data_IF_404240292331
#
_entry.id   IF_404240292331
#
_cell.length_a   1.000
_cell.length_b   1.000
_cell.length_c   1.000
_cell.angle_alpha   90.00
_cell.angle_beta   90.00
_cell.angle_gamma   90.00
#
_symmetry.space_group_name_H-M   'P 1'
#
loop_
_entity.id
_entity.type
_entity.pdbx_description
1 polymer ?
#
# COMPACT_ATOMS: atom_id res chain seq x y z
N UNK A 1 72.62 -58.07 43.95
CA UNK A 1 71.56 -58.09 44.25
C UNK A 1 70.65 -57.18 43.35
N UNK A 2 70.04 -57.35 42.87
CA UNK A 2 68.24 -56.60 42.07
C UNK A 2 69.33 -56.01 40.85
N UNK A 3 68.52 -55.88 39.81
CA UNK A 3 67.66 -55.72 38.65
C UNK A 3 67.66 -53.95 38.42
N UNK A 4 66.86 -53.46 37.79
CA UNK A 4 66.89 -54.26 36.31
C UNK A 4 66.89 -53.35 35.05
N UNK A 5 67.90 -53.91 33.96
CA UNK A 5 67.96 -52.95 32.91
C UNK A 5 66.95 -52.71 31.48
N UNK A 6 66.87 -51.78 31.25
CA UNK A 6 65.82 -51.40 29.51
C UNK A 6 65.11 -50.51 30.05
N UNK A 7 64.98 -48.92 29.54
CA UNK A 7 64.08 -49.05 28.24
C UNK A 7 64.45 -47.28 27.99
N UNK A 8 65.53 -47.22 26.71
CA UNK A 8 65.50 -46.29 25.82
C UNK A 8 65.99 -47.02 24.82
N UNK A 9 64.50 -47.46 24.41
CA UNK A 9 63.84 -47.90 22.96
C UNK A 9 62.30 -47.46 23.08
N UNK A 10 62.23 -47.48 21.56
CA UNK A 10 60.34 -47.17 21.41
C UNK A 10 60.05 -45.94 21.36
N UNK A 11 60.92 -44.69 20.84
CA UNK A 11 60.06 -43.90 20.13
C UNK A 11 59.99 -44.35 18.64
N UNK A 12 58.67 -44.17 18.24
CA UNK A 12 58.49 -44.63 17.17
C UNK A 12 58.24 -46.13 17.02
N UNK A 13 56.80 -46.01 17.57
CA UNK A 13 55.53 -47.27 17.05
C UNK A 13 54.03 -47.55 17.33
N UNK A 14 53.48 -46.32 17.35
CA UNK A 14 52.18 -46.45 17.79
C UNK A 14 51.49 -44.88 17.23
N UNK A 15 51.66 -44.94 15.72
CA UNK A 15 50.63 -44.40 14.58
C UNK A 15 49.78 -44.87 14.18
N UNK A 16 50.14 -46.22 13.34
CA UNK A 16 49.95 -46.53 12.04
C UNK A 16 49.40 -48.39 12.46
N UNK A 17 48.55 -48.29 13.02
CA UNK A 17 48.22 -50.04 13.05
C UNK A 17 46.33 -49.86 13.79
N UNK A 18 45.85 -48.69 13.29
CA UNK A 18 44.31 -48.35 13.65
C UNK A 18 42.96 -47.63 12.45
N UNK A 19 44.54 -47.93 10.94
CA UNK A 19 43.33 -47.34 10.17
C UNK A 19 43.13 -48.25 8.72
N UNK A 20 43.57 -49.72 8.95
CA UNK A 20 43.38 -50.80 7.61
C UNK A 20 42.40 -51.44 7.71
N UNK A 21 41.30 -51.51 8.66
CA UNK A 21 40.15 -52.87 8.73
C UNK A 21 38.39 -52.10 8.84
N UNK A 22 38.54 -50.83 9.03
CA UNK A 22 37.14 -50.28 8.02
C UNK A 22 37.28 -49.83 6.27
N UNK A 23 38.35 -49.80 6.00
CA UNK A 23 37.51 -49.39 4.65
C UNK A 23 37.81 -50.60 3.37
N UNK A 24 37.44 -52.08 3.48
CA UNK A 24 37.51 -53.29 3.07
C UNK A 24 36.21 -53.67 3.15
N UNK A 25 35.05 -53.20 3.86
CA UNK A 25 34.09 -53.39 4.04
C UNK A 25 32.89 -52.86 3.41
N UNK A 26 33.22 -51.83 2.23
CA UNK A 26 32.77 -51.43 1.29
C UNK A 26 32.48 -51.51 0.26
N UNK A 27 33.45 -51.94 -0.46
CA UNK A 27 33.79 -52.00 -2.00
C UNK A 27 33.18 -53.64 -2.74
N UNK A 28 32.01 -54.00 -2.15
CA UNK A 28 31.74 -55.43 -3.32
C UNK A 28 30.21 -55.28 -3.20
N UNK A 29 29.00 -54.18 -4.01
CA UNK A 29 27.74 -54.22 -4.25
C UNK A 29 27.71 -53.13 -5.29
N UNK A 30 27.58 -53.79 -6.80
CA UNK A 30 26.81 -53.39 -7.52
C UNK A 30 27.87 -52.78 -9.12
N UNK A 31 28.51 -53.58 -9.71
CA UNK A 31 29.16 -53.42 -10.80
C UNK A 31 27.32 -53.97 -11.92
N UNK A 32 26.65 -53.26 -12.27
CA UNK A 32 25.83 -53.48 -12.91
C UNK A 32 25.01 -52.79 -13.87
N UNK A 33 25.60 -52.58 -15.24
CA UNK A 33 25.36 -51.61 -16.33
C UNK A 33 23.72 -51.30 -16.76
N UNK A 34 22.97 -51.55 -16.58
CA UNK A 34 21.58 -51.29 -16.77
C UNK A 34 20.92 -50.37 -16.14
N UNK A 35 21.57 -49.45 -14.99
CA UNK A 35 20.43 -48.40 -14.39
C UNK A 35 21.09 -47.01 -14.88
N UNK A 36 21.84 -46.84 -16.25
CA UNK A 36 23.15 -45.80 -16.33
C UNK A 36 21.86 -44.94 -17.18
N UNK A 37 20.64 -44.70 -17.46
CA UNK A 37 20.02 -43.60 -17.64
C UNK A 37 18.13 -43.37 -17.40
N UNK A 38 17.97 -43.35 -15.99
CA UNK A 38 17.34 -41.74 -15.46
C UNK A 38 17.08 -40.92 -14.27
N UNK A 39 18.27 -40.03 -14.59
CA UNK A 39 18.21 -39.28 -13.84
C UNK A 39 18.27 -37.78 -14.86
N UNK A 40 17.04 -38.06 -15.24
CA UNK A 40 16.29 -36.42 -15.68
C UNK A 40 16.06 -35.57 -15.04
N UNK A 41 17.01 -34.06 -15.16
CA UNK A 41 16.76 -32.88 -14.49
C UNK A 41 15.41 -32.92 -14.06
N UNK A 42 15.49 -32.56 -12.12
CA UNK A 42 14.83 -31.67 -11.15
C UNK A 42 15.78 -30.99 -10.20
N UNK A 43 16.16 -29.68 -11.12
CA UNK A 43 16.79 -28.55 -10.29
C UNK A 43 15.84 -27.86 -9.41
N UNK A 44 16.24 -28.36 -7.97
CA UNK A 44 14.95 -27.50 -7.30
C UNK A 44 15.47 -26.17 -7.15
N UNK A 45 14.39 -24.88 -7.30
CA UNK A 45 15.73 -23.71 -6.94
C UNK A 45 15.79 -23.69 -5.45
N UNK A 46 17.21 -23.22 -5.44
CA UNK A 46 18.25 -22.62 -4.40
C UNK A 46 17.38 -21.76 -3.70
N UNK A 47 17.57 -21.46 -2.85
CA UNK A 47 16.70 -20.10 -1.85
C UNK A 47 17.79 -18.88 -2.37
N UNK A 48 19.35 -18.66 -2.83
CA UNK A 48 19.60 -17.94 -3.54
C UNK A 48 19.29 -17.74 -5.09
N UNK A 49 18.83 -18.99 -6.12
CA UNK A 49 17.90 -18.72 -7.21
C UNK A 49 16.48 -17.63 -6.84
N UNK A 50 15.98 -18.41 -6.08
CA UNK A 50 14.95 -17.45 -5.34
C UNK A 50 15.02 -16.15 -5.16
N UNK A 51 15.93 -15.70 -4.33
CA UNK A 51 16.35 -14.34 -4.01
C UNK A 51 16.71 -13.75 -5.13
N UNK A 52 17.28 -14.35 -5.97
CA UNK A 52 17.89 -13.52 -7.54
C UNK A 52 16.86 -13.42 -8.07
N UNK A 53 16.13 -14.44 -8.30
CA UNK A 53 14.73 -13.95 -9.05
C UNK A 53 13.67 -13.57 -8.55
N UNK A 54 13.82 -13.07 -7.49
CA UNK A 54 12.50 -11.99 -6.43
C UNK A 54 13.56 -10.80 -6.89
N UNK A 55 14.61 -10.51 -6.63
CA UNK A 55 15.24 -9.49 -7.14
C UNK A 55 15.50 -8.89 -7.96
N UNK A 56 15.72 -10.25 -9.13
CA UNK A 56 15.62 -9.70 -11.01
C UNK A 56 14.11 -9.60 -11.28
N UNK A 57 13.49 -9.55 -11.15
CA UNK A 57 11.91 -9.59 -10.89
C UNK A 57 11.39 -8.34 -10.36
N UNK A 58 11.78 -7.84 -9.18
CA UNK A 58 12.03 -6.34 -8.86
C UNK A 58 12.32 -5.24 -8.91
N UNK A 59 13.85 -5.34 -10.06
CA UNK A 59 14.99 -4.90 -10.32
C UNK A 59 14.34 -4.34 -12.21
N UNK A 60 13.52 -5.65 -12.65
CA UNK A 60 13.11 -5.24 -14.10
C UNK A 60 11.71 -4.34 -13.83
N UNK A 61 10.65 -4.55 -12.95
CA UNK A 61 9.81 -3.73 -12.37
C UNK A 61 9.98 -2.81 -11.84
N UNK A 62 11.11 -1.88 -11.38
CA UNK A 62 11.77 -0.76 -10.73
C UNK A 62 11.75 -0.09 -12.35
N UNK A 63 12.64 -0.98 -12.74
CA UNK A 63 12.99 -0.37 -14.35
C UNK A 63 12.12 0.00 -15.44
N UNK A 64 10.95 -0.72 -15.06
CA UNK A 64 9.77 -0.23 -16.06
C UNK A 64 8.86 0.74 -15.64
N UNK A 65 9.37 0.87 -13.77
CA UNK A 65 8.32 1.87 -13.12
C UNK A 65 9.10 3.08 -13.52
N UNK A 66 10.41 3.41 -13.09
CA UNK A 66 11.71 4.81 -13.40
C UNK A 66 11.10 5.18 -14.72
N UNK A 67 11.00 4.27 -15.74
CA UNK A 67 11.11 4.90 -17.32
C UNK A 67 9.30 5.54 -17.32
N UNK A 68 8.00 4.95 -16.34
CA UNK A 68 7.08 5.82 -15.84
C UNK A 68 7.39 7.37 -15.59
N UNK A 69 8.17 7.32 -14.40
CA UNK A 69 8.49 8.82 -13.79
C UNK A 69 9.14 9.60 -14.48
N UNK A 70 10.11 9.58 -15.62
CA UNK A 70 10.93 10.06 -15.99
C UNK A 70 9.51 10.91 -17.37
N UNK A 71 8.30 10.07 -17.30
CA UNK A 71 7.12 10.32 -18.44
C UNK A 71 5.72 11.29 -17.85
N UNK A 72 6.12 11.72 -16.23
CA UNK A 72 4.79 12.28 -15.81
C UNK A 72 4.55 13.61 -16.56
N UNK A 73 3.76 13.56 -17.63
CA UNK A 73 3.56 14.82 -18.50
C UNK A 73 1.91 14.92 -17.63
N UNK A 74 2.18 16.19 -16.92
CA UNK A 74 1.21 16.50 -16.17
C UNK A 74 -0.42 16.08 -16.52
N UNK A 75 -1.26 15.07 -16.02
CA UNK A 75 -2.22 14.79 -15.96
C UNK A 75 -2.62 13.91 -14.93
N UNK A 76 -3.52 14.69 -13.64
CA UNK A 76 -4.10 14.37 -12.64
C UNK A 76 -5.06 13.16 -13.05
N UNK A 77 -4.32 11.74 -13.15
CA UNK A 77 -5.21 10.29 -12.96
C UNK A 77 -5.97 10.28 -11.43
N UNK A 78 -6.52 10.79 -10.71
CA UNK A 78 -6.89 10.37 -9.42
C UNK A 78 -8.59 9.84 -9.67
N UNK A 79 -8.60 8.69 -9.25
CA UNK A 79 -9.45 7.84 -8.71
C UNK A 79 -10.06 8.09 -7.84
N UNK A 80 -9.79 9.08 -7.03
CA UNK A 80 -10.49 9.95 -5.62
C UNK A 80 -10.36 10.94 -6.22
N UNK A 81 -11.72 11.87 -5.86
CA UNK A 81 -12.05 13.43 -6.26
C UNK A 81 -10.91 13.98 -4.87
N UNK A 82 -9.94 15.10 -6.00
CA UNK A 82 -8.84 15.78 -4.89
C UNK A 82 -9.56 16.46 -4.15
N UNK A 83 -10.86 16.57 -3.54
CA UNK A 83 -11.56 17.34 -2.87
C UNK A 83 -12.20 16.71 -1.70
N UNK A 84 -12.23 15.41 -0.93
CA UNK A 84 -12.57 15.50 0.14
C UNK A 84 -11.92 17.07 1.05
N UNK A 85 -13.41 17.97 1.27
CA UNK A 85 -12.80 19.14 2.10
C UNK A 85 -12.47 18.73 3.27
N UNK A 86 -11.12 19.65 3.49
CA UNK A 86 -10.32 19.78 5.10
C UNK A 86 -11.14 19.69 5.79
N UNK A 87 -12.42 19.74 6.35
CA UNK A 87 -13.33 19.64 7.01
C UNK A 87 -13.79 18.16 6.99
N UNK A 88 -14.52 17.59 5.91
CA UNK A 88 -14.30 15.81 5.86
C UNK A 88 -13.61 15.38 6.42
N UNK A 89 -12.57 15.48 5.59
CA UNK A 89 -11.33 15.06 6.75
C UNK A 89 -11.07 15.03 8.28
N UNK A 90 -11.25 15.88 8.67
CA UNK A 90 -11.16 15.93 10.25
C UNK A 90 -12.52 15.31 11.05
N UNK A 91 -14.01 15.23 10.54
CA UNK A 91 -14.84 14.35 10.48
C UNK A 91 -14.60 13.07 10.45
N UNK A 92 -13.95 12.85 9.21
CA UNK A 92 -13.51 11.09 9.50
C UNK A 92 -12.57 10.81 10.34
N UNK A 93 -11.50 11.61 10.35
CA UNK A 93 -10.43 11.40 11.49
C UNK A 93 -11.00 10.95 12.81
N UNK A 94 -12.04 12.02 13.48
CA UNK A 94 -12.58 11.54 14.64
C UNK A 94 -13.63 10.49 14.69
N UNK A 95 -14.50 10.02 13.51
CA UNK A 95 -14.94 8.99 13.07
C UNK A 95 -14.46 7.96 13.30
N UNK A 96 -13.47 7.62 12.44
CA UNK A 96 -12.69 6.15 12.30
C UNK A 96 -11.85 6.20 14.05
N UNK A 97 -11.00 7.31 14.35
CA UNK A 97 -10.50 7.07 15.57
C UNK A 97 -11.25 7.20 17.01
N UNK A 98 -12.30 7.16 16.74
CA UNK A 98 -13.49 7.24 17.94
C UNK A 98 -12.85 8.63 19.37
N UNK A 99 -12.50 9.78 18.94
CA UNK A 99 -12.07 10.38 19.65
C UNK A 99 -11.85 11.82 18.83
N UNK A 100 -12.75 13.12 19.61
CA UNK A 100 -11.88 14.58 19.20
C UNK A 100 -10.91 15.20 19.37
N UNK A 101 -9.73 13.99 20.73
CA UNK A 101 -9.12 14.70 21.28
C UNK A 101 -7.51 14.26 20.31
N UNK A 102 -7.25 15.03 19.38
CA UNK A 102 -5.64 14.77 18.92
C UNK A 102 -4.66 14.11 19.74
N UNK A 103 -4.45 14.00 20.79
CA UNK A 103 -3.32 13.26 21.99
C UNK A 103 -4.27 12.11 21.79
N UNK A 104 -5.46 11.73 21.76
CA UNK A 104 -5.81 10.42 21.84
C UNK A 104 -6.28 9.99 20.51
N UNK A 105 -5.92 10.67 18.83
CA UNK A 105 -6.26 10.29 17.74
C UNK A 105 -5.47 10.70 17.05
N UNK A 106 -4.20 9.92 16.80
CA UNK A 106 -2.87 10.21 16.17
C UNK A 106 -3.65 10.74 14.65
N UNK A 107 -4.39 9.93 14.39
CA UNK A 107 -5.09 10.09 12.78
C UNK A 107 -4.78 11.45 12.65
N UNK A 108 -6.51 12.14 13.65
CA UNK A 108 -6.94 13.62 13.53
C UNK A 108 -5.63 14.47 13.88
N UNK A 109 -4.80 14.36 14.72
CA UNK A 109 -3.70 15.50 14.80
C UNK A 109 -2.90 15.61 13.74
N UNK A 110 -2.34 14.47 12.92
CA UNK A 110 -2.01 14.80 11.39
C UNK A 110 -2.66 15.54 10.35
N UNK A 111 -4.53 15.60 10.80
CA UNK A 111 -5.38 15.59 9.86
C UNK A 111 -5.21 17.17 10.04
N UNK A 112 -5.55 17.48 11.51
CA UNK A 112 -5.26 18.99 11.72
C UNK A 112 -4.32 20.01 11.52
N UNK A 113 -2.60 18.91 11.38
CA UNK A 113 -1.38 19.50 10.94
C UNK A 113 -1.94 20.25 9.38
N UNK A 114 -1.87 19.01 8.75
CA UNK A 114 -2.34 18.94 7.36
C UNK A 114 -3.23 20.54 7.08
N UNK A 115 -4.15 20.67 7.84
CA UNK A 115 -5.10 21.66 7.81
C UNK A 115 -4.80 23.05 8.05
N UNK A 116 -3.80 23.33 8.73
CA UNK A 116 -2.62 24.36 9.14
C UNK A 116 -1.97 24.57 7.95
N UNK A 117 -1.09 23.33 7.93
CA UNK A 117 -0.08 23.89 6.80
C UNK A 117 -0.94 24.40 5.22
N UNK A 118 -2.25 23.84 4.43
CA UNK A 118 -3.10 24.73 3.45
C UNK A 118 -3.55 25.83 4.00
N UNK A 119 -3.64 26.69 5.08
CA UNK A 119 -4.03 27.80 5.49
C UNK A 119 -5.31 27.89 6.24
N UNK A 120 -5.71 26.70 6.23
CA UNK A 120 -7.67 26.81 7.00
C UNK A 120 -6.95 27.45 8.52
N UNK A 121 -7.58 28.41 8.87
CA UNK A 121 -7.92 29.16 10.24
C UNK A 121 -8.18 28.18 10.85
N UNK A 122 -7.91 28.21 12.08
CA UNK A 122 -7.27 27.25 13.49
C UNK A 122 -9.21 27.70 14.37
N UNK A 123 -10.04 28.40 13.78
CA UNK A 123 -11.51 28.37 14.02
C UNK A 123 -12.29 27.89 14.10
N UNK A 124 -11.91 27.63 12.07
CA UNK A 124 -12.72 26.80 11.02
C UNK A 124 -12.42 25.05 11.84
N UNK A 125 -11.57 24.63 12.45
CA UNK A 125 -10.79 23.33 12.65
C UNK A 125 -11.51 23.10 13.83
N UNK A 126 -11.28 24.08 14.87
CA UNK A 126 -12.19 24.09 16.15
C UNK A 126 -14.04 24.03 16.03
N UNK A 127 -14.21 24.66 14.81
CA UNK A 127 -15.86 24.27 14.92
C UNK A 127 -16.50 23.23 14.04
N UNK A 128 -15.58 22.90 13.79
CA UNK A 128 -15.75 21.67 12.57
C UNK A 128 -15.70 20.12 13.86
N UNK A 129 -14.51 20.42 15.18
CA UNK A 129 -14.58 19.44 16.00
C UNK A 129 -15.37 19.78 17.23
N UNK A 130 -15.89 20.55 17.16
CA UNK A 130 -17.33 20.94 18.30
C UNK A 130 -18.75 20.61 17.78
N UNK A 131 -18.82 20.70 16.04
CA UNK A 131 -20.32 20.05 15.76
C UNK A 131 -19.80 18.60 15.70
N UNK A 132 -18.80 17.94 15.76
CA UNK A 132 -18.59 16.44 15.62
C UNK A 132 -18.62 16.11 16.98
N UNK A 133 -18.00 16.64 18.97
CA UNK A 133 -17.82 16.67 19.82
C UNK A 133 -19.38 16.39 20.38
N UNK A 134 -20.47 16.84 20.03
CA UNK A 134 -21.87 16.68 20.56
C UNK A 134 -22.33 15.08 19.96
N UNK A 135 -21.84 14.94 19.09
CA UNK A 135 -22.13 13.21 18.47
C UNK A 135 -21.27 12.21 19.08
N UNK A 136 -21.79 11.86 20.47
CA UNK A 136 -21.25 10.45 21.22
C UNK A 136 -21.47 9.72 20.54
N UNK A 137 -20.47 8.46 20.68
CA UNK A 137 -20.69 7.31 20.44
C UNK A 137 -21.36 7.02 20.14
N UNK A 138 -22.26 6.50 18.50
CA UNK A 138 -23.80 6.04 18.49
C UNK A 138 -23.58 4.94 18.39
N UNK A 139 -22.88 3.78 18.66
CA UNK A 139 -22.70 2.50 17.76
C UNK A 139 -22.32 2.56 16.69
N UNK A 140 -21.90 3.46 15.58
CA UNK A 140 -21.83 3.66 14.54
C UNK A 140 -20.84 2.35 14.05
N UNK A 141 -21.60 2.24 12.86
CA UNK A 141 -21.23 0.90 11.93
C UNK A 141 -20.70 1.08 10.36
N UNK A 142 -19.55 0.56 9.88
CA UNK A 142 -19.19 0.48 8.41
C UNK A 142 -20.01 -0.02 7.81
N UNK A 143 -20.67 0.69 6.90
CA UNK A 143 -21.28 0.38 5.71
C UNK A 143 -20.50 0.26 4.27
N UNK A 144 -21.11 -0.41 3.27
CA UNK A 144 -19.99 -0.21 1.96
C UNK A 144 -21.01 -0.36 1.45
N UNK A 145 -21.74 0.49 0.34
CA UNK A 145 -22.20 0.35 -0.87
C UNK A 145 -21.52 0.18 -2.26
N UNK A 146 -22.00 -0.54 -3.11
CA UNK A 146 -21.34 -1.08 -3.98
C UNK A 146 -22.72 -0.23 -5.29
N UNK A 147 -22.22 0.30 -6.23
CA UNK A 147 -23.24 1.68 -7.15
C UNK A 147 -22.30 1.44 -8.78
N UNK A 148 -23.66 1.24 -9.77
CA UNK A 148 -22.90 1.25 -11.32
C UNK A 148 -23.64 2.59 -11.12
N UNK A 149 -23.06 3.52 -12.31
CA UNK A 149 -23.40 4.85 -12.59
C UNK A 149 -23.89 4.70 -14.02
N UNK A 150 -24.47 5.49 -14.53
CA UNK A 150 -24.60 5.81 -15.76
C UNK A 150 -22.88 5.25 -16.64
N UNK A 151 -22.45 5.14 -17.85
CA UNK A 151 -21.21 4.90 -18.78
C UNK A 151 -20.81 3.15 -18.17
N UNK A 152 -21.08 2.67 -17.01
CA UNK A 152 -20.54 1.30 -16.13
C UNK A 152 -19.91 1.62 -15.27
N UNK A 153 -19.65 2.85 -15.13
CA UNK A 153 -18.71 3.45 -14.02
C UNK A 153 -19.18 2.96 -12.94
N UNK A 154 -18.32 1.75 -12.24
CA UNK A 154 -18.11 1.55 -10.81
C UNK A 154 -18.14 2.71 -9.34
N UNK A 155 -18.70 2.56 -8.71
CA UNK A 155 -18.33 3.36 -7.63
C UNK A 155 -18.69 2.20 -6.26
N UNK A 156 -17.40 2.53 -5.44
CA UNK A 156 -17.66 1.88 -3.96
C UNK A 156 -17.65 3.20 -2.95
N UNK A 157 -18.93 2.77 -1.90
CA UNK A 157 -19.29 4.11 -0.94
C UNK A 157 -18.73 3.30 -0.05
N UNK A 158 -18.09 4.33 0.63
CA UNK A 158 -18.03 3.90 2.65
C UNK A 158 -18.21 4.71 3.30
N UNK A 159 -19.54 4.38 4.11
CA UNK A 159 -20.20 4.83 5.36
C UNK A 159 -19.92 4.29 6.70
N UNK A 160 -19.63 5.44 7.56
CA UNK A 160 -19.98 5.47 8.84
C UNK A 160 -21.12 5.71 9.34
N UNK A 161 -22.37 5.03 10.20
CA UNK A 161 -23.92 5.17 10.45
C UNK A 161 -24.21 4.55 11.40
N UNK A 162 -24.58 5.58 12.22
CA UNK A 162 -25.31 4.79 13.32
C UNK A 162 -27.16 4.71 13.15
N UNK A 163 -27.49 4.50 12.16
CA UNK A 163 -28.77 4.50 11.89
C UNK A 163 -28.82 3.87 10.02
N UNK A 164 -28.74 2.57 10.21
CA UNK A 164 -28.06 1.17 8.62
C UNK A 164 -29.74 2.12 7.66
N UNK A 165 -30.36 1.55 7.95
CA UNK A 165 -31.98 2.15 7.55
C UNK A 165 -32.04 3.66 7.31
N UNK A 166 -31.53 4.75 7.56
CA UNK A 166 -31.54 5.96 7.35
C UNK A 166 -30.36 6.50 6.20
N UNK A 167 -29.36 5.96 6.43
CA UNK A 167 -28.00 5.60 5.43
C UNK A 167 -28.12 4.73 4.07
N UNK A 168 -28.95 3.60 4.40
CA UNK A 168 -29.56 3.30 2.98
C UNK A 168 -30.54 3.78 2.32
N UNK A 169 -31.47 4.41 2.78
CA UNK A 169 -32.71 5.15 2.04
C UNK A 169 -31.70 6.06 1.39
N UNK A 170 -31.17 7.13 2.39
CA UNK A 170 -30.01 8.59 2.08
C UNK A 170 -29.44 8.13 0.24
N UNK A 171 -28.25 6.77 0.56
CA UNK A 171 -27.57 6.49 -0.33
C UNK A 171 -28.10 5.74 -2.20
N UNK A 172 -29.60 5.22 -1.00
CA UNK A 172 -30.35 4.56 -2.87
C UNK A 172 -30.85 6.08 -3.16
N UNK A 173 -31.75 6.89 -2.60
CA UNK A 173 -32.37 8.39 -3.26
C UNK A 173 -31.33 8.54 -4.29
N UNK A 174 -30.14 9.31 -3.47
CA UNK A 174 -28.66 10.01 -4.65
C UNK A 174 -28.63 9.26 -5.52
N UNK A 175 -28.02 7.73 -5.75
CA UNK A 175 -27.72 6.71 -6.53
C UNK A 175 -29.12 6.93 -7.72
N UNK A 176 -30.17 6.47 -7.07
CA UNK A 176 -31.39 6.36 -8.11
C UNK A 176 -31.54 8.09 -8.96
N UNK A 177 -31.85 8.61 -8.43
CA UNK A 177 -31.76 10.20 -8.42
C UNK A 177 -30.71 10.69 -9.82
N UNK A 178 -29.96 10.21 -9.74
CA UNK A 178 -28.58 10.85 -10.89
C UNK A 178 -28.40 9.51 -11.73
N UNK A 179 -29.66 8.18 -12.05
CA UNK A 179 -29.63 7.22 -13.09
C UNK A 179 -28.87 6.05 -12.52
N UNK A 180 -28.07 6.11 -11.15
CA UNK A 180 -27.66 5.03 -11.11
C UNK A 180 -28.08 3.74 -10.29
N UNK A 181 -27.26 2.77 -10.23
CA UNK A 181 -28.04 1.39 -9.54
C UNK A 181 -27.05 1.18 -8.29
N UNK A 182 -27.50 0.35 -7.47
CA UNK A 182 -26.51 -0.68 -6.32
C UNK A 182 -26.41 -1.84 -6.85
N UNK A 183 -25.03 -2.19 -7.41
CA UNK A 183 -25.24 -3.27 -8.08
C UNK A 183 -23.77 -3.76 -7.81
N UNK A 184 -23.24 -5.11 -7.61
CA UNK A 184 -21.92 -5.43 -7.44
C UNK A 184 -20.93 -4.85 -8.12
N UNK A 185 -19.78 -4.08 -7.70
CA UNK A 185 -18.74 -3.75 -8.75
C UNK A 185 -17.58 -3.43 -8.05
N UNK A 186 -16.99 -4.36 -7.19
CA UNK A 186 -16.03 -4.65 -6.13
C UNK A 186 -15.16 -5.07 -7.14
N UNK A 187 -15.80 -6.08 -7.98
CA UNK A 187 -14.99 -6.81 -8.67
C UNK A 187 -13.82 -5.63 -9.71
N UNK A 188 -14.21 -4.64 -9.90
CA UNK A 188 -13.86 -3.83 -10.87
C UNK A 188 -12.87 -3.13 -9.99
N UNK A 189 -12.31 -3.72 -8.68
CA UNK A 189 -11.49 -2.86 -7.97
C UNK A 189 -10.30 -3.84 -7.24
N UNK A 190 -9.42 -3.13 -6.77
CA UNK A 190 -8.68 -3.79 -5.81
C UNK A 190 -7.86 -3.23 -4.69
N UNK A 191 -8.16 -3.70 -3.67
CA UNK A 191 -8.02 -3.10 -2.56
C UNK A 191 -6.52 -3.09 -1.90
N UNK A 192 -5.86 -1.79 -2.00
CA UNK A 192 -4.60 -1.83 -2.36
C UNK A 192 -4.18 -0.41 -0.98
N UNK A 193 -3.20 -0.34 -0.08
CA UNK A 193 -2.61 0.68 0.81
C UNK A 193 -2.08 1.99 -0.17
N UNK A 194 -2.67 3.34 0.05
CA UNK A 194 -2.48 4.66 -0.51
C UNK A 194 -1.57 5.05 0.08
N UNK A 195 -0.28 5.39 0.27
CA UNK A 195 0.60 6.90 1.13
C UNK A 195 0.31 7.68 -0.05
N UNK A 196 0.29 9.00 0.90
CA UNK A 196 0.31 10.35 -0.38
C UNK A 196 1.40 10.96 0.36
N UNK A 197 2.22 11.82 0.07
CA UNK A 197 3.35 12.28 0.50
C UNK A 197 3.36 13.80 -0.44
N UNK A 198 3.86 15.08 0.50
CA UNK A 198 4.37 16.33 0.09
C UNK A 198 5.93 16.12 -0.50
N UNK A 199 6.43 17.00 -1.30
CA UNK A 199 7.88 17.42 -1.50
C UNK A 199 7.98 18.78 -2.04
N UNK A 200 8.89 19.53 -1.66
CA UNK A 200 9.09 20.65 -1.99
C UNK A 200 9.93 20.53 -3.02
N UNK A 201 9.75 21.58 -4.23
CA UNK A 201 10.39 21.39 -5.46
C UNK A 201 10.99 22.86 -5.03
N UNK A 202 12.42 22.51 -4.88
CA UNK A 202 13.82 23.22 -4.18
C UNK A 202 14.78 22.63 -5.38
N UNK A 203 16.04 23.21 -4.73
CA UNK A 203 17.42 22.76 -5.95
C UNK A 203 17.62 21.08 -5.43
N UNK A 204 18.01 20.78 -6.96
CA UNK A 204 18.10 18.59 -6.50
C UNK A 204 17.07 18.22 -6.19
N UNK A 205 15.77 19.00 -6.72
CA UNK A 205 14.74 18.50 -6.38
C UNK A 205 14.30 16.59 -7.15
N UNK A 206 14.71 16.92 -8.61
CA UNK A 206 14.90 15.47 -9.47
C UNK A 206 15.58 14.46 -8.90
N UNK A 207 16.36 14.89 -7.97
CA UNK A 207 17.30 14.02 -7.01
C UNK A 207 16.90 13.50 -5.73
N UNK A 208 15.68 13.98 -5.28
CA UNK A 208 15.64 13.56 -4.41
C UNK A 208 13.86 13.09 -4.35
N UNK A 209 13.29 13.10 -5.59
CA UNK A 209 12.30 12.54 -6.00
C UNK A 209 12.87 11.45 -6.39
N UNK A 210 13.59 11.12 -7.38
CA UNK A 210 14.36 9.68 -7.60
C UNK A 210 14.50 8.70 -6.19
N UNK A 211 15.15 9.57 -5.22
CA UNK A 211 15.72 8.72 -4.02
C UNK A 211 14.44 8.36 -3.22
N UNK A 212 13.65 9.32 -3.50
CA UNK A 212 12.44 8.97 -2.61
C UNK A 212 11.33 7.51 -3.15
N UNK A 213 11.32 7.39 -4.63
CA UNK A 213 10.69 6.59 -5.58
C UNK A 213 11.51 5.35 -5.16
N UNK A 214 12.52 5.38 -5.32
CA UNK A 214 13.54 4.33 -4.77
C UNK A 214 12.98 3.73 -3.34
N UNK A 215 12.88 3.97 -2.36
CA UNK A 215 12.97 4.22 -1.42
C UNK A 215 11.69 3.55 -0.70
N UNK A 216 10.67 4.11 -1.54
CA UNK A 216 9.30 3.49 -1.27
C UNK A 216 8.87 2.22 -1.97
N UNK A 217 9.57 2.17 -3.35
CA UNK A 217 9.79 0.88 -4.15
C UNK A 217 10.18 -0.16 -3.22
N UNK A 218 11.46 0.16 -2.62
CA UNK A 218 12.22 -0.84 -1.87
C UNK A 218 11.45 -1.22 -0.80
N UNK A 219 10.61 -0.43 -0.34
CA UNK A 219 9.90 -0.95 1.44
C UNK A 219 8.28 -1.51 1.03
N UNK A 220 8.33 -1.40 -0.38
CA UNK A 220 7.34 -2.33 -0.78
C UNK A 220 5.65 -1.60 -1.45
N UNK A 221 6.36 -0.20 -1.95
CA UNK A 221 5.37 0.22 -2.80
C UNK A 221 6.16 -0.68 -4.70
N UNK A 222 4.19 -0.61 -4.91
CA UNK A 222 4.20 -1.49 -6.08
C UNK A 222 4.21 -0.44 -7.22
N UNK A 223 3.62 0.80 -7.01
CA UNK A 223 3.32 1.73 -8.13
C UNK A 223 3.10 3.38 -7.25
N UNK A 224 3.15 4.20 -8.34
CA UNK A 224 3.12 5.11 -7.99
C UNK A 224 3.19 6.75 -9.00
N UNK A 225 1.91 7.25 -8.23
CA UNK A 225 1.95 8.73 -9.40
C UNK A 225 1.73 9.82 -9.11
N UNK A 226 1.64 11.18 -9.90
CA UNK A 226 2.07 12.71 -9.24
C UNK A 226 0.36 12.72 -9.04
N UNK A 227 0.08 13.31 -7.89
CA UNK A 227 -1.26 13.46 -7.82
C UNK A 227 -1.64 15.56 -7.53
N UNK A 228 -0.91 15.90 -7.35
CA UNK A 228 -1.00 17.19 -7.49
C UNK A 228 0.38 17.93 -7.70
N UNK A 229 0.63 18.91 -8.47
CA UNK A 229 1.87 19.68 -8.66
C UNK A 229 1.52 21.46 -8.54
N UNK A 230 2.62 22.24 -8.17
CA UNK A 230 2.52 23.27 -7.97
C UNK A 230 3.91 23.78 -8.50
N UNK A 231 3.90 25.33 -8.29
CA UNK A 231 5.54 26.04 -8.70
C UNK A 231 6.52 25.72 -7.24
N UNK A 232 5.67 25.15 -6.32
CA UNK A 232 6.45 25.27 -4.76
C UNK A 232 6.38 23.75 -4.37
N UNK A 233 5.83 22.74 -4.36
CA UNK A 233 5.79 21.38 -4.56
C UNK A 233 5.06 20.74 -5.01
N UNK A 234 5.51 19.15 -5.35
CA UNK A 234 4.88 18.11 -5.53
C UNK A 234 4.06 16.77 -4.69
N UNK A 235 3.05 16.67 -4.68
CA UNK A 235 1.87 15.65 -4.30
C UNK A 235 2.58 14.16 -4.92
N UNK A 236 2.77 13.40 -4.24
CA UNK A 236 3.19 11.82 -4.72
C UNK A 236 1.93 10.60 -4.26
N UNK A 237 1.57 9.71 -5.02
CA UNK A 237 0.67 9.04 -4.05
C UNK A 237 1.37 7.58 -4.78
N UNK A 238 1.74 6.76 -3.84
CA UNK A 238 2.41 5.23 -3.67
C UNK A 238 1.07 4.07 -3.25
N UNK A 239 1.14 3.23 -3.82
CA UNK A 239 0.60 2.08 -3.62
C UNK A 239 1.23 0.66 -3.34
N UNK A 240 0.61 0.37 -2.78
CA UNK A 240 1.49 -0.99 -2.24
C UNK A 240 0.14 -2.00 -1.80
N UNK A 241 0.72 -3.15 -1.82
CA UNK A 241 -0.71 -4.17 -0.97
C UNK A 241 -0.72 -3.78 0.36
N UNK A 242 -2.16 -4.21 0.86
CA UNK A 242 -2.78 -3.80 1.78
C UNK A 242 -2.36 -4.21 3.65
N UNK A 243 -1.00 -5.69 2.97
CA UNK A 243 -0.56 -5.34 3.96
C UNK A 243 0.77 -5.08 4.42
N UNK A 244 1.34 -4.23 3.21
CA UNK A 244 2.75 -3.48 3.30
C UNK A 244 2.06 -2.20 3.71
N UNK A 245 1.51 -1.70 4.13
CA UNK A 245 1.16 -0.29 3.95
C UNK A 245 1.65 0.17 5.47
N UNK A 246 1.96 -0.22 6.52
CA UNK A 246 2.66 0.16 7.71
C UNK A 246 3.75 0.53 7.35
N UNK A 247 4.58 -1.03 6.58
CA UNK A 247 6.09 -0.44 6.19
C UNK A 247 6.04 0.58 5.50
N UNK A 248 5.55 0.93 4.31
CA UNK A 248 5.57 1.77 3.53
C UNK A 248 5.23 3.24 4.06
N UNK A 249 4.12 3.33 5.07
CA UNK A 249 4.02 4.52 5.76
C UNK A 249 5.36 4.90 6.65
N UNK A 250 6.35 4.04 7.46
CA UNK A 250 7.23 3.94 7.97
C UNK A 250 8.49 4.32 7.07
N UNK A 251 8.27 3.88 6.20
CA UNK A 251 9.74 4.50 5.00
C UNK A 251 9.22 6.11 4.80
N UNK A 252 8.41 6.97 4.62
CA UNK A 252 7.87 7.52 3.67
C UNK A 252 7.84 8.40 4.82
N UNK A 253 7.46 8.68 6.32
CA UNK A 253 7.94 8.78 7.55
C UNK A 253 9.00 9.20 8.02
N UNK A 254 9.93 8.10 7.59
CA UNK A 254 11.16 7.94 8.24
C UNK A 254 13.04 8.73 7.63
N UNK A 255 12.20 8.35 6.54
CA UNK A 255 13.37 8.72 5.35
C UNK A 255 13.86 10.15 5.27
N UNK A 256 13.01 11.37 6.09
CA UNK A 256 13.10 12.69 5.11
C UNK A 256 13.13 13.10 3.95
N UNK A 257 12.82 12.02 3.02
CA UNK A 257 12.73 12.57 1.71
C UNK A 257 11.19 13.39 1.41
N UNK A 258 10.29 13.04 1.90
CA UNK A 258 9.48 13.91 2.07
C UNK A 258 9.08 14.62 2.64
N UNK A 259 8.42 15.99 2.75
CA UNK A 259 8.05 17.32 3.62
C UNK A 259 7.68 16.97 4.56
N UNK A 260 6.00 15.96 3.81
CA UNK A 260 4.53 15.57 4.81
C UNK A 260 4.25 14.52 4.33
N UNK A 261 3.91 14.00 5.74
CA UNK A 261 3.25 12.25 5.32
C UNK A 261 1.62 13.11 5.07
N UNK A 262 1.03 13.16 4.07
CA UNK A 262 -0.59 13.90 3.26
C UNK A 262 -1.96 12.49 3.95
N UNK A 263 -1.29 11.43 3.76
CA UNK A 263 -2.63 10.29 3.76
C UNK A 263 -1.73 9.06 3.87
N UNK A 264 -2.54 8.08 4.47
CA UNK A 264 -1.88 6.76 4.94
C UNK A 264 -3.03 5.53 4.68
N UNK A 265 -3.70 4.96 4.21
CA UNK A 265 -4.80 4.05 4.08
C UNK A 265 -5.00 3.58 3.29
N UNK A 266 -5.85 2.46 3.20
CA UNK A 266 -6.30 1.88 2.75
C UNK A 266 -7.23 2.10 1.62
N UNK A 267 -7.78 2.12 0.11
CA UNK A 267 -8.01 2.70 -0.65
C UNK A 267 -8.75 1.31 -1.39
N UNK A 268 -9.60 1.25 -2.32
CA UNK A 268 -10.59 0.92 -3.57
C UNK A 268 -9.57 1.66 -4.87
N UNK A 269 -8.46 0.87 -5.52
CA UNK A 269 -8.13 1.10 -6.83
C UNK A 269 -8.87 0.83 -8.00
N UNK A 270 -8.85 1.26 -8.99
CA UNK A 270 -9.80 0.52 -10.25
C UNK A 270 -8.95 -0.77 -10.44
N UNK A 271 -8.84 -1.57 -10.66
CA UNK A 271 -8.40 -2.83 -11.84
C UNK A 271 -7.43 -2.52 -13.33
N UNK A 272 -8.66 -1.96 -13.74
CA UNK A 272 -8.62 -1.14 -14.95
C UNK A 272 -9.26 0.36 -15.44
N UNK A 273 -8.17 1.04 -16.10
CA UNK A 273 -8.53 2.45 -16.30
C UNK A 273 -10.01 2.86 -17.14
N UNK A 274 -11.14 3.44 -16.56
CA UNK A 274 -12.63 3.87 -17.32
C UNK A 274 -12.31 4.20 -18.20
N UNK A 275 -13.35 3.69 -19.45
CA UNK A 275 -13.57 4.05 -21.00
C UNK A 275 -13.59 5.76 -20.74
N UNK A 276 -13.04 5.96 -21.43
CA UNK A 276 -13.46 7.51 -21.88
C UNK A 276 -15.08 7.59 -22.08
N UNK A 277 -15.45 8.72 -21.21
CA UNK A 277 -17.26 8.63 -20.97
C UNK A 277 -17.00 10.24 -21.84
N UNK A 278 -18.42 10.96 -22.50
CA UNK A 278 -19.18 12.39 -22.43
C UNK A 278 -18.70 12.73 -21.63
N UNK A 279 -19.22 14.16 -21.97
CA UNK A 279 -18.93 15.47 -20.95
C UNK A 279 -19.96 15.56 -19.79
N UNK A 280 -21.55 15.16 -20.49
CA UNK A 280 -22.45 15.27 -19.64
C UNK A 280 -23.00 13.99 -18.99
N UNK A 281 -22.07 12.66 -18.95
CA UNK A 281 -22.13 11.40 -18.38
C UNK A 281 -21.07 12.12 -17.08
N UNK A 282 -19.76 12.99 -17.47
CA UNK A 282 -18.63 13.46 -16.61
C UNK A 282 -19.13 14.04 -15.87
N UNK A 283 -20.26 15.32 -15.97
CA UNK A 283 -21.05 16.03 -14.90
C UNK A 283 -21.83 15.55 -14.37
N UNK A 284 -22.82 14.64 -14.44
CA UNK A 284 -23.51 13.77 -13.54
C UNK A 284 -23.00 12.67 -12.73
N UNK A 285 -21.39 12.04 -13.21
CA UNK A 285 -20.91 11.51 -11.83
C UNK A 285 -20.28 12.29 -11.00
N UNK A 286 -19.71 13.67 -11.39
CA UNK A 286 -19.18 14.70 -10.33
C UNK A 286 -19.88 15.22 -9.39
N UNK A 287 -21.34 15.48 -10.11
CA UNK A 287 -22.73 16.08 -9.54
C UNK A 287 -23.08 14.92 -8.16
N UNK A 288 -23.00 13.44 -8.67
CA UNK A 288 -23.26 12.17 -7.79
C UNK A 288 -21.97 12.28 -6.64
N UNK A 289 -21.18 12.51 -7.33
CA UNK A 289 -20.26 12.08 -6.23
C UNK A 289 -19.87 13.19 -5.34
N UNK A 290 -19.94 14.18 -5.79
CA UNK A 290 -20.66 15.63 -4.70
C UNK A 290 -21.64 15.34 -3.87
N UNK A 291 -22.41 15.12 -4.17
CA UNK A 291 -23.60 14.72 -3.23
C UNK A 291 -23.66 13.93 -2.46
N UNK A 292 -22.81 12.47 -2.75
CA UNK A 292 -22.41 11.47 -1.84
C UNK A 292 -21.42 12.30 -0.93
N UNK A 293 -20.36 13.02 -0.86
CA UNK A 293 -19.92 13.28 -0.07
C UNK A 293 -19.91 14.17 0.85
N UNK A 294 -20.98 15.11 0.30
CA UNK A 294 -21.49 16.07 1.24
C UNK A 294 -22.41 15.19 2.76
N UNK A 295 -22.57 14.18 2.58
CA UNK A 295 -23.43 13.39 3.19
C UNK A 295 -22.79 13.23 4.64
N UNK A 296 -23.19 13.25 5.51
CA UNK A 296 -22.78 12.83 6.56
C UNK A 296 -22.87 11.42 7.18
N UNK A 297 -23.52 10.70 6.57
CA UNK A 297 -23.09 9.23 6.94
C UNK A 297 -21.84 9.20 5.99
N UNK A 298 -21.40 9.20 5.07
CA UNK A 298 -20.34 8.95 3.60
C UNK A 298 -18.94 9.58 4.45
N UNK A 299 -18.24 8.27 4.17
CA UNK A 299 -16.49 8.83 4.43
C UNK A 299 -15.79 8.87 3.30
N UNK A 300 -15.96 8.37 2.09
CA UNK A 300 -15.11 8.17 0.82
C UNK A 300 -16.16 7.15 -0.30
N UNK A 301 -15.67 7.87 -1.22
CA UNK A 301 -16.32 7.52 -2.85
C UNK A 301 -14.84 7.51 -3.72
N UNK A 302 -15.30 6.02 -4.32
CA UNK A 302 -14.11 5.33 -5.19
C UNK A 302 -14.76 5.34 -6.22
N UNK A 303 -14.29 5.89 -7.32
CA UNK A 303 -15.01 5.54 -8.32
C UNK A 303 -14.22 4.77 -9.51
N UNK A 304 -14.49 4.00 -10.77
CA UNK A 304 -13.61 3.43 -11.67
C UNK A 304 -12.99 4.50 -12.99
N UNK A 305 -13.56 6.03 -13.22
CA UNK A 305 -13.35 6.72 -13.97
C UNK A 305 -12.53 7.61 -13.34
N UNK A 306 -12.02 8.82 -13.71
CA UNK A 306 -11.50 9.89 -13.46
C UNK A 306 -12.30 11.04 -13.56
N UNK A 307 -12.45 11.63 -12.60
CA UNK A 307 -13.45 13.04 -12.60
C UNK A 307 -12.32 14.53 -12.52
#
# INVERSE_FOLDING_TARGET
MAAGALSHRVAQKISTHRSTQESRRNAQWFMNPRLANVAMSNSFPTIWSKIKEKKGANDSRKGALYSKAHRVSVVPQSYTMPFVTLQQDIVIAVRTGGSVDPEQNTTLAAVMKRCRSQGVPNDNIESALKKIAGAKDRGDQHLTYEVMAPGSIGLIIECLSDNINRTMHAVRNLVTGHGARIAPVKFLFSRKGSVKVALDKQDGFENKLDSLIEHMLDSGAEDFKETAANDTEVEMEFLCQPQDLAQVTAAASGSGLCRDLLASELVYSPVEEGEAIDEDTTQKLAELVQELEDHDDVLRVWTTHSI
#
